data_IF_858562051872
#
_entry.id   IF_858562051872
#
_cell.length_a   1.000
_cell.length_b   1.000
_cell.length_c   1.000
_cell.angle_alpha   90.00
_cell.angle_beta   90.00
_cell.angle_gamma   90.00
#
_symmetry.space_group_name_H-M   'P 1'
#
loop_
_entity.id
_entity.type
_entity.pdbx_description
1 polymer ?
#
# COMPACT_ATOMS: atom_id res chain seq x y z
N UNK A 1 -15.23 12.50 11.83
CA UNK A 1 -15.47 11.89 10.47
C UNK A 1 -14.78 12.63 9.56
N UNK A 2 -14.40 13.88 9.82
CA UNK A 2 -13.82 14.65 8.43
C UNK A 2 -12.60 14.29 8.23
N UNK A 3 -11.26 13.95 8.72
CA UNK A 3 -9.94 13.51 8.89
C UNK A 3 -10.09 12.17 7.89
N UNK A 4 -11.10 11.60 8.26
CA UNK A 4 -10.93 10.26 7.65
C UNK A 4 -11.95 10.18 6.25
N UNK A 5 -12.84 10.79 5.86
CA UNK A 5 -13.12 11.65 4.56
C UNK A 5 -12.19 12.52 3.84
N UNK A 6 -11.36 13.02 4.48
CA UNK A 6 -10.28 14.12 3.75
C UNK A 6 -9.14 12.75 2.74
N UNK A 7 -8.68 11.62 3.78
CA UNK A 7 -7.98 10.71 3.61
C UNK A 7 -8.61 9.50 2.52
N UNK A 8 -9.95 9.91 2.57
CA UNK A 8 -10.43 8.21 1.43
C UNK A 8 -10.46 9.42 0.27
N UNK A 9 -10.79 10.86 0.25
CA UNK A 9 -10.91 11.39 -1.27
C UNK A 9 -9.92 11.82 -1.82
N UNK A 10 -8.16 11.93 -1.10
CA UNK A 10 -6.98 12.04 -1.03
C UNK A 10 -6.74 10.34 -2.28
N UNK A 11 -7.37 9.43 -1.55
CA UNK A 11 -6.97 7.70 -1.81
C UNK A 11 -7.62 7.99 -3.16
N UNK A 12 -9.03 7.86 -3.27
CA UNK A 12 -9.64 8.21 -4.18
C UNK A 12 -9.27 9.07 -5.64
N UNK A 13 -8.42 10.08 -5.42
CA UNK A 13 -8.11 10.78 -6.38
C UNK A 13 -6.68 10.09 -6.73
N UNK A 14 -5.93 9.73 -5.85
CA UNK A 14 -4.27 9.16 -6.55
C UNK A 14 -5.19 8.04 -7.01
N UNK A 15 -6.73 6.59 -7.26
CA UNK A 15 -6.38 5.92 -7.80
C UNK A 15 -6.87 6.09 -9.24
N UNK A 16 -7.88 7.50 -9.27
CA UNK A 16 -7.99 7.72 -10.54
C UNK A 16 -6.48 8.21 -11.72
N UNK A 17 -5.61 8.71 -10.64
CA UNK A 17 -4.57 9.31 -11.87
C UNK A 17 -3.80 7.71 -12.47
N UNK A 18 -3.39 6.57 -11.27
CA UNK A 18 -3.51 5.27 -11.26
C UNK A 18 -4.19 4.80 -12.62
N UNK A 19 -5.22 4.49 -12.43
CA UNK A 19 -6.12 3.81 -13.50
C UNK A 19 -5.84 4.90 -14.78
N UNK A 20 -6.17 6.31 -15.22
CA UNK A 20 -5.85 6.59 -16.20
C UNK A 20 -4.52 6.37 -16.79
N UNK A 21 -3.27 5.87 -15.98
CA UNK A 21 -2.15 5.57 -16.47
C UNK A 21 -2.37 3.92 -16.73
N UNK A 22 -2.78 3.27 -16.10
CA UNK A 22 -3.42 1.83 -16.82
C UNK A 22 -4.06 1.95 -17.91
N UNK A 23 -4.87 2.76 -17.78
CA UNK A 23 -5.96 3.06 -18.95
C UNK A 23 -5.17 2.82 -20.26
N UNK A 24 -3.70 3.66 -20.37
CA UNK A 24 -3.20 3.95 -21.19
C UNK A 24 -2.41 2.18 -22.21
N UNK A 25 -2.30 1.54 -20.57
CA UNK A 25 -2.12 0.16 -20.94
C UNK A 25 -2.86 -0.81 -21.67
N UNK A 26 -4.34 -0.34 -21.78
CA UNK A 26 -5.15 -1.25 -22.33
C UNK A 26 -5.90 -2.19 -21.17
N UNK A 27 -5.74 -2.21 -19.93
CA UNK A 27 -6.21 -3.28 -18.91
C UNK A 27 -7.50 -3.31 -18.05
N UNK A 28 -8.64 -2.91 -19.12
CA UNK A 28 -9.80 -2.64 -17.94
C UNK A 28 -11.42 -2.78 -17.42
N UNK A 29 -11.97 -4.02 -17.36
CA UNK A 29 -12.41 -4.48 -16.44
C UNK A 29 -12.20 -4.98 -15.02
N UNK A 30 -11.46 -5.35 -14.83
CA UNK A 30 -11.04 -6.13 -13.26
C UNK A 30 -10.35 -4.86 -12.70
N UNK A 31 -9.48 -4.07 -13.33
CA UNK A 31 -8.82 -3.37 -12.15
C UNK A 31 -10.07 -1.99 -11.55
N UNK A 32 -11.32 -1.37 -12.16
CA UNK A 32 -12.02 -0.82 -11.98
C UNK A 32 -12.65 -1.15 -10.49
N UNK A 33 -12.86 -2.36 -10.33
CA UNK A 33 -13.66 -3.51 -9.45
C UNK A 33 -12.73 -3.63 -8.29
N UNK A 34 -11.25 -3.63 -8.75
CA UNK A 34 -10.46 -3.86 -7.53
C UNK A 34 -10.16 -2.58 -6.73
N UNK A 35 -10.54 -1.34 -7.53
CA UNK A 35 -9.70 -0.14 -7.37
C UNK A 35 -11.12 0.50 -5.63
N UNK A 36 -12.36 -0.06 -6.25
CA UNK A 36 -13.29 0.33 -5.55
C UNK A 36 -13.71 -1.06 -4.35
N UNK A 37 -13.19 -1.82 -4.41
CA UNK A 37 -12.31 -3.10 -3.07
C UNK A 37 -11.46 -1.93 -2.33
N UNK A 38 -10.33 -2.24 -3.11
CA UNK A 38 -9.25 -0.94 -2.25
C UNK A 38 -9.84 -0.20 -1.33
N UNK A 39 -10.73 0.86 -2.17
CA UNK A 39 -11.21 1.82 -1.14
C UNK A 39 -12.26 1.85 -0.31
N UNK A 40 -12.83 0.57 -0.59
CA UNK A 40 -13.65 0.31 0.31
C UNK A 40 -13.08 -0.70 1.71
N UNK A 41 -11.40 -1.23 1.54
CA UNK A 41 -10.77 -2.19 2.48
C UNK A 41 -10.75 -0.76 3.84
N UNK A 42 -9.87 0.61 3.00
CA UNK A 42 -9.10 1.09 3.38
C UNK A 42 -9.92 1.80 4.30
N UNK A 43 -11.23 2.35 3.81
CA UNK A 43 -12.40 3.10 4.56
C UNK A 43 -13.00 2.04 6.15
N UNK A 44 -12.93 0.98 5.92
CA UNK A 44 -13.31 -0.34 6.70
C UNK A 44 -12.23 0.00 7.82
N UNK A 45 -10.76 -0.18 7.31
CA UNK A 45 -9.99 -0.12 8.29
C UNK A 45 -9.53 1.45 9.11
N UNK A 46 -10.00 2.21 8.11
CA UNK A 46 -10.28 3.82 8.86
C UNK A 46 -10.74 3.58 9.92
N UNK A 47 -12.26 3.35 9.79
CA UNK A 47 -13.61 3.02 11.00
C UNK A 47 -13.07 2.35 12.20
N UNK A 48 -12.22 1.06 12.02
CA UNK A 48 -12.30 0.02 12.83
C UNK A 48 -11.15 0.54 13.90
N UNK A 49 -10.04 1.45 12.98
CA UNK A 49 -9.19 2.03 13.66
C UNK A 49 -9.81 3.17 14.48
N UNK A 50 -10.65 4.05 14.08
CA UNK A 50 -11.26 5.06 14.91
C UNK A 50 -11.83 4.36 16.29
N UNK A 51 -12.66 3.85 16.07
CA UNK A 51 -13.53 3.02 17.13
C UNK A 51 -12.11 2.43 18.48
N UNK A 52 -11.19 1.59 17.54
CA UNK A 52 -10.63 1.15 18.51
C UNK A 52 -9.48 1.83 19.80
N UNK A 53 -8.98 3.09 18.78
CA UNK A 53 -8.47 3.84 19.16
C UNK A 53 -9.54 5.22 20.06
N UNK A 54 -10.57 5.35 19.27
CA UNK A 54 -11.39 6.34 20.44
C UNK A 54 -11.60 7.64 19.08
N UNK A 55 -10.32 7.58 18.32
CA UNK A 55 -10.50 8.93 17.55
C UNK A 55 -10.03 8.51 15.83
N UNK A 56 -10.14 9.40 15.05
CA UNK A 56 -9.57 9.38 14.02
C UNK A 56 -7.96 9.60 13.54
N UNK A 57 -7.63 9.38 12.59
CA UNK A 57 -5.82 9.07 12.23
C UNK A 57 -5.89 10.82 12.01
N UNK A 58 -5.10 11.32 13.15
CA UNK A 58 -4.65 12.72 12.95
C UNK A 58 -4.10 13.29 11.87
N UNK A 59 -4.20 14.38 11.18
CA UNK A 59 -3.32 14.49 9.93
C UNK A 59 -2.71 15.44 10.09
N UNK A 60 -2.63 16.40 10.97
CA UNK A 60 -1.42 17.14 11.77
C UNK A 60 -0.38 16.62 12.47
N UNK A 61 -0.41 15.58 13.05
CA UNK A 61 0.11 14.72 14.07
C UNK A 61 0.16 14.65 15.29
N UNK A 62 -1.07 15.37 16.07
CA UNK A 62 -1.42 15.87 17.03
C UNK A 62 -1.21 14.79 18.27
N UNK A 63 -1.80 13.76 17.68
CA UNK A 63 -1.32 12.36 18.68
C UNK A 63 -0.37 12.39 19.03
N UNK A 64 0.96 12.95 18.86
CA UNK A 64 2.61 12.34 19.06
C UNK A 64 2.85 11.25 18.38
N UNK A 65 1.57 10.97 17.07
CA UNK A 65 2.18 10.00 15.97
C UNK A 65 3.48 10.33 14.98
N UNK A 66 4.43 9.69 14.61
CA UNK A 66 5.12 10.25 13.77
C UNK A 66 5.00 9.25 12.48
N UNK A 67 4.04 10.06 11.18
CA UNK A 67 3.51 9.53 10.12
C UNK A 67 4.55 8.90 9.57
N UNK A 68 5.91 9.36 9.18
CA UNK A 68 6.96 9.00 8.87
C UNK A 68 7.19 7.46 8.61
N UNK A 69 7.44 7.36 10.75
CA UNK A 69 7.63 6.34 11.02
C UNK A 69 6.83 5.40 11.03
N UNK A 70 5.62 5.57 11.16
CA UNK A 70 4.53 4.64 10.88
C UNK A 70 4.38 3.87 9.71
N UNK A 71 4.43 4.95 8.81
CA UNK A 71 4.19 4.41 7.50
C UNK A 71 5.48 3.26 6.85
N UNK A 72 6.92 3.77 7.54
CA UNK A 72 8.15 2.92 7.03
C UNK A 72 7.83 1.57 7.92
N UNK A 73 7.40 1.40 8.98
CA UNK A 73 7.02 0.59 9.81
C UNK A 73 6.23 -0.48 8.90
N UNK A 74 5.17 0.05 8.63
CA UNK A 74 4.28 -0.48 7.79
C UNK A 74 4.64 -1.17 6.48
N UNK A 75 5.51 -0.28 5.68
CA UNK A 75 6.08 -0.92 4.35
C UNK A 75 7.33 -2.35 4.53
N UNK A 76 7.86 -2.09 5.87
CA UNK A 76 9.12 -2.97 6.65
C UNK A 76 7.89 -4.06 6.68
N UNK A 77 6.63 -4.65 7.43
CA UNK A 77 5.77 -5.72 7.28
C UNK A 77 5.07 -6.13 5.86
N UNK A 78 5.02 -5.04 5.68
CA UNK A 78 4.53 -5.46 3.89
C UNK A 78 5.56 -6.02 3.21
N UNK A 79 7.06 -5.55 2.78
CA UNK A 79 8.26 -6.53 2.07
C UNK A 79 8.24 -7.85 3.20
N UNK A 80 7.84 -8.24 4.48
CA UNK A 80 8.19 -9.22 5.18
C UNK A 80 6.96 -10.17 4.33
N UNK A 81 6.13 -10.11 4.82
CA UNK A 81 4.44 -10.47 4.27
C UNK A 81 4.69 -10.72 2.70
N UNK A 82 5.42 -9.88 1.63
CA UNK A 82 5.60 -10.71 0.34
C UNK A 82 6.51 -11.32 0.35
N UNK A 83 7.50 -11.12 0.74
CA UNK A 83 8.68 -12.15 1.00
C UNK A 83 7.68 -13.61 1.31
N UNK A 84 7.67 -13.39 1.72
CA UNK A 84 6.68 -15.09 2.72
C UNK A 84 5.80 -15.45 1.58
N UNK A 85 5.02 -14.92 0.98
CA UNK A 85 4.19 -15.01 0.17
C UNK A 85 4.94 -15.43 -1.16
N UNK A 86 6.34 -15.00 -1.91
CA UNK A 86 6.52 -15.48 -3.15
C UNK A 86 7.53 -16.79 -2.24
N UNK A 87 8.05 -16.95 -1.65
CA UNK A 87 8.69 -18.13 -1.05
C UNK A 87 7.76 -19.65 -0.86
N UNK A 88 6.44 -19.12 -0.35
CA UNK A 88 5.50 -20.43 -0.15
C UNK A 88 5.14 -20.49 -1.44
N UNK A 89 4.96 -19.47 -2.61
CA UNK A 89 4.72 -19.89 -3.89
C UNK A 89 5.82 -20.49 -4.99
N UNK A 90 6.83 -20.35 -4.66
CA UNK A 90 8.49 -21.05 -5.16
C UNK A 90 8.52 -22.64 -4.75
N UNK A 91 8.01 -22.71 -3.27
CA UNK A 91 8.15 -24.26 -2.56
C UNK A 91 7.30 -25.22 -3.09
N UNK A 92 5.91 -24.41 -3.68
CA UNK A 92 4.16 -25.04 -4.09
C UNK A 92 4.40 -25.33 -5.52
N UNK A 93 5.17 -24.62 -6.17
CA UNK A 93 4.97 -24.73 -7.62
C UNK A 93 5.51 -25.73 -8.09
N UNK A 94 4.44 -26.87 -9.12
CA UNK A 94 4.50 -27.64 -9.77
C UNK A 94 4.80 -27.49 -11.51
N UNK A 95 3.80 -26.40 -11.74
CA UNK A 95 3.67 -26.03 -13.55
C UNK A 95 4.51 -24.57 -13.45
N UNK A 96 4.26 -24.69 -15.20
CA UNK A 96 5.45 -23.52 -15.73
C UNK A 96 4.22 -22.24 -14.78
N UNK A 97 3.41 -22.14 -14.99
CA UNK A 97 1.97 -21.15 -14.63
C UNK A 97 2.25 -20.77 -13.07
N UNK A 98 2.60 -21.66 -12.19
CA UNK A 98 2.65 -21.38 -10.79
C UNK A 98 3.90 -20.90 -10.67
N UNK A 99 4.95 -21.25 -11.32
CA UNK A 99 5.88 -20.45 -11.68
C UNK A 99 6.17 -19.06 -12.17
N UNK A 100 5.40 -19.05 -12.60
CA UNK A 100 4.97 -17.82 -13.37
C UNK A 100 4.41 -16.75 -12.25
N UNK A 101 3.64 -17.33 -11.63
CA UNK A 101 2.60 -16.87 -10.53
C UNK A 101 3.83 -16.39 -9.14
N UNK A 102 4.49 -16.73 -9.43
CA UNK A 102 6.17 -16.60 -7.89
C UNK A 102 6.76 -15.67 -8.71
N UNK A 103 7.36 -15.71 -9.78
CA UNK A 103 8.22 -14.66 -10.29
C UNK A 103 7.49 -13.18 -10.19
N UNK A 104 6.27 -13.35 -10.90
CA UNK A 104 5.42 -12.00 -10.65
C UNK A 104 5.45 -11.32 -8.94
N UNK A 105 5.36 -12.33 -8.46
CA UNK A 105 5.13 -11.64 -6.50
C UNK A 105 6.64 -11.23 -6.09
N UNK A 106 7.84 -11.99 -7.21
CA UNK A 106 8.96 -11.62 -6.96
C UNK A 106 9.46 -9.94 -7.35
N UNK A 107 8.90 -9.96 -8.59
CA UNK A 107 8.68 -8.45 -9.04
C UNK A 107 7.96 -7.59 -8.79
N UNK A 108 6.70 -7.68 -8.17
CA UNK A 108 5.91 -7.12 -6.53
C UNK A 108 7.08 -6.35 -5.52
N UNK A 109 7.48 -7.46 -4.57
CA UNK A 109 8.52 -7.39 -3.66
C UNK A 109 9.41 -6.51 -4.23
N UNK A 110 10.03 -6.76 -5.38
CA UNK A 110 11.39 -5.74 -6.00
C UNK A 110 10.96 -4.29 -5.59
N UNK A 111 9.93 -4.51 -6.01
CA UNK A 111 9.64 -2.37 -6.56
C UNK A 111 9.07 -2.13 -5.25
N UNK A 112 8.33 -2.71 -4.36
CA UNK A 112 8.17 -2.30 -3.21
C UNK A 112 9.10 -2.03 -2.28
N UNK A 113 10.24 -2.78 -2.37
CA UNK A 113 11.32 -2.71 -1.77
C UNK A 113 11.90 -1.28 -2.03
N UNK A 114 12.68 -1.49 -3.33
CA UNK A 114 13.18 -0.32 -4.26
C UNK A 114 12.74 1.14 -3.31
N UNK A 115 11.02 1.28 -3.74
CA UNK A 115 10.21 2.52 -3.10
C UNK A 115 10.91 2.64 -2.04
N UNK A 116 10.42 1.80 -0.79
CA UNK A 116 10.94 2.24 -0.04
C UNK A 116 12.09 2.32 0.59
N UNK A 117 13.27 2.06 0.12
CA UNK A 117 14.23 2.34 0.18
C UNK A 117 14.28 4.13 -0.39
N UNK A 118 13.96 4.27 -1.56
CA UNK A 118 14.16 5.95 -2.00
C UNK A 118 13.27 6.68 -1.31
N UNK A 119 11.94 6.05 -0.42
CA UNK A 119 11.23 7.01 0.62
C UNK A 119 12.36 7.30 1.59
N UNK A 120 12.73 6.50 2.30
CA UNK A 120 14.17 6.58 2.92
C UNK A 120 14.71 7.67 3.17
N UNK A 121 15.32 7.34 1.85
CA UNK A 121 16.88 8.46 1.63
C UNK A 121 15.91 9.62 1.43
N UNK A 122 14.94 9.71 1.00
CA UNK A 122 14.12 11.30 1.18
C UNK A 122 13.90 11.65 2.45
N UNK A 123 13.45 11.00 3.28
CA UNK A 123 12.92 11.36 4.65
C UNK A 123 14.19 11.43 5.62
N UNK A 124 15.10 10.53 5.88
CA UNK A 124 16.98 10.91 6.37
C UNK A 124 17.22 12.07 5.50
N UNK A 125 17.13 12.28 4.69
CA UNK A 125 18.27 13.61 3.85
C UNK A 125 17.54 15.05 4.50
N UNK A 126 15.83 15.06 4.32
CA UNK A 126 15.06 16.29 4.70
C UNK A 126 15.53 16.26 6.27
N UNK A 127 15.50 15.25 7.08
CA UNK A 127 16.33 15.37 8.19
C UNK A 127 17.13 15.71 9.01
N UNK A 128 18.31 15.59 8.35
CA UNK A 128 19.95 16.38 8.11
C UNK A 128 19.79 17.48 8.21
N UNK A 129 18.97 18.68 7.48
CA UNK A 129 18.75 19.62 7.70
C UNK A 129 17.96 20.31 9.05
#
# INVERSE_FOLDING_TARGET
MENNARIITNIQNTLMMVREQLDAENIIPKRVKYSSLLVDDIAQRLDIGAEKYGMQVPIEESDGRIFTQEAYEELCDAIVYLSSIGLNLIAKAKTEDERNKAHTMGSVLFNITYQTIKYMEEIYEKEKI
#
